data_IF_692990487292
#
_entry.id   IF_692990487292
#
_cell.length_a   1.000
_cell.length_b   1.000
_cell.length_c   1.000
_cell.angle_alpha   90.00
_cell.angle_beta   90.00
_cell.angle_gamma   90.00
#
_symmetry.space_group_name_H-M   'P 1'
#
loop_
_entity.id
_entity.type
_entity.pdbx_description
1 polymer ?
#
# COMPACT_ATOMS: atom_id res chain seq x y z
N UNK A 1 -13.76 -4.41 -13.21
CA UNK A 1 -12.12 -4.21 -13.98
C UNK A 1 -12.11 -3.21 -14.83
N UNK A 2 -13.56 -2.70 -15.25
CA UNK A 2 -13.91 -1.69 -15.89
C UNK A 2 -13.19 -0.58 -14.92
N UNK A 3 -13.64 -0.43 -13.63
CA UNK A 3 -13.02 0.67 -12.85
C UNK A 3 -11.44 0.91 -12.80
N UNK A 4 -10.98 -0.41 -12.97
CA UNK A 4 -9.73 -0.47 -13.27
C UNK A 4 -8.62 0.50 -14.30
N UNK A 5 -9.58 0.48 -15.45
CA UNK A 5 -9.25 1.13 -17.15
C UNK A 5 -9.83 2.90 -16.49
N UNK A 6 -10.51 2.79 -16.02
CA UNK A 6 -10.87 4.43 -15.43
C UNK A 6 -9.50 5.39 -14.47
N UNK A 7 -9.55 4.31 -13.67
CA UNK A 7 -8.29 4.69 -12.75
C UNK A 7 -7.07 4.84 -13.64
N UNK A 8 -6.64 3.73 -14.49
CA UNK A 8 -5.23 4.50 -15.14
C UNK A 8 -5.73 5.62 -15.55
N UNK A 9 -6.76 5.80 -16.39
CA UNK A 9 -6.74 7.21 -17.33
C UNK A 9 -7.10 8.17 -16.32
N UNK A 10 -7.57 8.26 -15.47
CA UNK A 10 -7.43 9.30 -14.31
C UNK A 10 -5.98 9.69 -14.11
N UNK A 11 -4.82 8.69 -13.39
CA UNK A 11 -3.97 8.54 -13.42
C UNK A 11 -3.28 9.02 -14.71
N UNK A 12 -3.39 9.24 -16.05
CA UNK A 12 -2.78 10.10 -17.28
C UNK A 12 -3.79 11.16 -17.18
N UNK A 13 -4.66 11.47 -16.99
CA UNK A 13 -5.42 12.78 -16.78
C UNK A 13 -4.68 13.77 -15.56
N UNK A 14 -3.99 13.01 -14.66
CA UNK A 14 -3.40 13.66 -13.70
C UNK A 14 -2.12 14.12 -14.25
N UNK A 15 -1.46 13.48 -15.12
CA UNK A 15 -0.44 13.61 -15.63
C UNK A 15 -0.59 15.26 -16.48
N UNK A 16 -1.61 15.60 -17.18
CA UNK A 16 -2.03 16.82 -17.61
C UNK A 16 -1.39 18.34 -16.77
N UNK A 17 -2.25 17.83 -15.30
CA UNK A 17 -2.13 18.96 -14.37
C UNK A 17 -0.70 19.00 -13.73
N UNK A 18 0.09 18.34 -14.17
CA UNK A 18 1.59 18.22 -13.78
C UNK A 18 2.16 19.67 -14.90
N UNK A 19 1.54 19.42 -16.05
CA UNK A 19 1.99 21.07 -16.50
C UNK A 19 2.10 22.17 -15.97
N UNK A 20 1.30 22.86 -14.76
CA UNK A 20 0.92 23.15 -13.59
C UNK A 20 2.61 23.64 -12.93
N UNK A 21 3.38 22.47 -13.34
CA UNK A 21 4.16 22.41 -12.40
C UNK A 21 5.69 23.53 -13.09
N UNK A 22 5.31 24.41 -13.32
CA UNK A 22 6.23 25.42 -12.70
C UNK A 22 6.81 25.58 -11.11
N UNK A 23 5.78 25.28 -10.39
CA UNK A 23 5.93 24.50 -9.35
C UNK A 23 7.04 23.30 -8.74
N UNK A 24 6.98 22.51 -9.57
CA UNK A 24 7.82 21.33 -9.82
C UNK A 24 9.32 21.63 -9.77
N UNK A 25 8.90 22.50 -10.51
CA UNK A 25 10.84 23.31 -10.34
C UNK A 25 11.34 23.71 -8.83
N UNK A 26 10.77 23.85 -8.54
CA UNK A 26 11.40 24.13 -6.73
C UNK A 26 11.52 22.91 -6.58
N UNK A 27 11.09 21.78 -6.88
CA UNK A 27 11.42 20.44 -6.27
C UNK A 27 12.88 19.58 -7.29
N UNK A 28 12.98 20.10 -8.22
CA UNK A 28 14.22 19.59 -8.73
C UNK A 28 15.88 19.96 -8.13
N UNK A 29 15.32 20.67 -7.32
CA UNK A 29 16.13 21.01 -6.50
C UNK A 29 16.43 20.62 -5.26
N UNK A 30 15.52 19.34 -4.74
CA UNK A 30 15.43 18.76 -3.90
C UNK A 30 15.67 17.24 -3.77
N UNK A 31 16.99 16.62 -4.50
CA UNK A 31 17.34 15.11 -5.30
C UNK A 31 17.06 14.12 -4.33
N UNK A 32 16.47 14.81 -3.33
CA UNK A 32 15.91 13.91 -2.54
C UNK A 32 14.28 13.62 -1.94
N UNK A 33 14.10 14.19 -3.04
CA UNK A 33 12.39 13.77 -2.97
C UNK A 33 12.29 13.18 -4.13
N UNK A 34 12.26 12.30 -4.35
CA UNK A 34 12.37 11.17 -5.03
C UNK A 34 10.85 10.75 -4.33
N UNK A 35 10.23 10.45 -5.41
CA UNK A 35 8.52 10.00 -5.12
C UNK A 35 8.86 8.75 -4.41
N UNK A 36 8.18 7.96 -3.41
CA UNK A 36 7.83 6.58 -2.69
C UNK A 36 7.31 5.60 -3.75
N UNK A 37 7.99 4.44 -4.56
CA UNK A 37 7.25 4.04 -5.34
C UNK A 37 7.97 2.69 -5.30
N UNK A 38 6.92 1.54 -5.80
CA UNK A 38 7.29 -0.10 -5.67
C UNK A 38 7.30 -0.57 -4.73
N UNK A 39 8.96 -1.17 -4.55
CA UNK A 39 9.28 -1.86 -3.50
C UNK A 39 9.60 -1.35 -2.24
N UNK A 40 9.97 0.07 -2.31
CA UNK A 40 10.00 1.43 -1.51
C UNK A 40 8.93 1.73 -0.45
N UNK A 41 7.83 1.44 -1.30
CA UNK A 41 6.64 2.32 -1.06
C UNK A 41 6.17 1.04 0.24
N UNK A 42 6.32 -0.73 -0.39
CA UNK A 42 5.56 -1.28 -0.17
C UNK A 42 6.46 -1.81 1.51
N UNK A 43 7.76 -1.82 1.71
CA UNK A 43 8.25 -1.36 2.68
C UNK A 43 8.06 -0.35 3.90
N UNK A 44 7.73 1.32 2.78
CA UNK A 44 7.02 1.79 4.02
C UNK A 44 5.91 1.35 4.35
N UNK A 45 4.84 0.76 3.87
CA UNK A 45 3.53 0.76 4.32
C UNK A 45 3.87 -0.44 5.36
N UNK A 46 4.58 -1.66 5.08
CA UNK A 46 4.52 -2.65 5.83
C UNK A 46 5.24 -1.83 7.47
N UNK A 47 6.15 -1.16 7.23
CA UNK A 47 6.59 -0.73 8.65
C UNK A 47 5.79 0.56 9.33
N UNK A 48 4.90 1.29 8.51
CA UNK A 48 4.00 2.00 9.25
C UNK A 48 2.81 1.12 10.23
N UNK A 49 2.54 0.00 9.56
CA UNK A 49 1.62 -1.15 9.84
C UNK A 49 2.23 -1.49 11.08
N UNK A 50 3.29 -1.83 11.21
CA UNK A 50 4.18 -2.82 12.35
C UNK A 50 4.48 -1.43 13.79
N UNK A 51 4.22 -0.51 12.90
CA UNK A 51 4.80 0.94 14.07
C UNK A 51 3.15 0.58 14.85
N UNK A 52 1.98 0.22 14.45
CA UNK A 52 1.14 0.57 15.63
C UNK A 52 0.57 -1.04 15.63
N UNK A 53 1.47 -2.38 15.88
CA UNK A 53 1.66 -3.47 16.21
C UNK A 53 0.64 -3.89 15.13
N UNK A 54 0.55 -3.78 14.18
CA UNK A 54 -0.38 -4.91 13.10
C UNK A 54 0.18 -6.23 13.35
N UNK A 55 -0.53 -7.21 13.18
CA UNK A 55 0.06 -8.79 13.38
C UNK A 55 0.11 -9.40 12.05
N UNK A 56 1.03 -9.83 11.65
CA UNK A 56 1.42 -10.88 10.77
C UNK A 56 1.68 -10.00 9.54
N UNK A 57 2.19 -8.56 9.37
CA UNK A 57 2.76 -7.89 8.27
C UNK A 57 3.31 -8.83 7.41
N UNK A 58 3.04 -8.94 5.93
CA UNK A 58 3.76 -9.92 5.18
C UNK A 58 3.74 -8.67 3.73
N UNK A 59 4.66 -8.60 2.88
CA UNK A 59 5.02 -8.60 1.85
C UNK A 59 4.89 -9.28 0.91
N UNK A 60 4.46 -9.35 -0.40
CA UNK A 60 4.67 -10.03 -1.57
C UNK A 60 4.91 -9.51 -3.25
N UNK A 61 5.78 -9.89 -3.83
CA UNK A 61 6.24 -9.44 -5.08
C UNK A 61 5.21 -10.25 -5.64
N UNK A 62 3.99 -9.43 -6.26
CA UNK A 62 3.90 -9.72 -7.53
C UNK A 62 4.14 -9.50 -8.57
N UNK A 63 5.11 -9.22 -9.70
CA UNK A 63 6.07 -8.74 -10.60
C UNK A 63 5.58 -9.26 -11.11
N UNK A 64 5.68 -9.55 -12.51
CA UNK A 64 5.54 -10.52 -13.61
C UNK A 64 4.15 -11.33 -13.45
N UNK A 65 3.71 -11.62 -12.60
CA UNK A 65 2.26 -12.38 -11.86
C UNK A 65 0.92 -11.98 -11.95
N UNK A 66 1.15 -11.04 -11.26
CA UNK A 66 -0.15 -9.92 -11.25
C UNK A 66 -0.11 -8.22 -12.30
N UNK A 67 -1.52 -8.25 -13.36
CA UNK A 67 -1.23 -7.48 -13.64
C UNK A 67 -1.63 -5.87 -12.79
N UNK A 68 -2.13 -6.25 -12.00
CA UNK A 68 -3.36 -5.24 -10.78
C UNK A 68 -2.54 -4.33 -9.99
N UNK A 69 -0.92 -5.45 -9.47
CA UNK A 69 -0.58 -4.26 -8.50
C UNK A 69 1.01 -5.20 -8.32
N UNK A 70 2.13 -4.18 -8.37
CA UNK A 70 3.47 -4.58 -8.27
C UNK A 70 3.69 -5.34 -6.88
N UNK A 71 3.16 -5.15 -6.00
CA UNK A 71 3.51 -5.42 -4.46
C UNK A 71 1.77 -5.52 -3.83
N UNK A 72 1.67 -6.25 -2.82
CA UNK A 72 0.77 -6.52 -1.89
C UNK A 72 1.02 -6.54 -0.64
N UNK A 73 0.89 -5.76 0.35
CA UNK A 73 1.13 -5.72 1.88
C UNK A 73 -0.13 -6.17 2.40
N UNK A 74 -0.27 -7.58 3.58
CA UNK A 74 -0.87 -7.67 4.26
C UNK A 74 -0.86 -7.86 5.54
N UNK A 75 -1.85 -7.37 6.21
CA UNK A 75 -1.76 -7.11 7.48
C UNK A 75 -2.53 -7.06 8.44
N UNK A 76 -2.78 -7.60 9.57
CA UNK A 76 -3.79 -7.77 10.69
C UNK A 76 -4.17 -6.81 11.77
N UNK A 77 -5.12 -6.17 12.11
CA UNK A 77 -5.48 -5.65 13.38
C UNK A 77 -6.66 -6.53 14.16
N UNK A 78 -6.54 -6.24 15.21
CA UNK A 78 -7.07 -7.22 16.59
C UNK A 78 -8.38 -6.13 17.13
N UNK A 79 -8.93 -4.98 16.57
CA UNK A 79 -9.76 -4.57 16.71
C UNK A 79 -10.27 -3.59 15.61
N UNK A 80 -11.93 -3.28 15.48
CA UNK A 80 -11.66 -1.47 14.86
C UNK A 80 -11.06 -0.37 15.15
N UNK A 81 -10.57 -0.18 16.44
CA UNK A 81 -10.19 0.88 16.25
C UNK A 81 -8.37 0.58 15.69
N UNK A 82 -8.36 -0.72 15.90
CA UNK A 82 -6.82 -0.91 15.58
C UNK A 82 -6.86 -0.61 14.46
N UNK A 83 -7.75 -1.39 13.53
CA UNK A 83 -7.48 -0.98 12.00
C UNK A 83 -7.68 0.28 11.36
N UNK A 84 -8.54 0.80 12.30
CA UNK A 84 -8.37 2.70 11.60
C UNK A 84 -7.36 3.48 11.96
N UNK A 85 -6.44 3.28 12.63
CA UNK A 85 -5.19 3.05 13.45
C UNK A 85 -4.46 2.85 12.54
N UNK A 86 -4.15 1.69 11.88
CA UNK A 86 -3.08 1.15 10.69
C UNK A 86 -3.04 1.60 9.24
N UNK A 87 -4.82 2.15 9.00
CA UNK A 87 -4.95 2.65 8.10
C UNK A 87 -4.38 4.19 7.83
N UNK A 88 -5.05 4.91 9.16
CA UNK A 88 -4.62 6.48 9.18
C UNK A 88 -2.96 6.57 9.04
N UNK A 89 -2.18 5.22 9.89
CA UNK A 89 -0.48 5.30 10.02
C UNK A 89 -0.02 4.95 8.53
N UNK A 90 -0.62 4.42 7.79
CA UNK A 90 0.30 3.85 6.57
C UNK A 90 -0.14 5.18 6.00
N UNK A 91 -1.38 5.55 5.74
CA UNK A 91 -1.60 6.95 4.72
C UNK A 91 -0.87 7.74 5.18
N UNK A 92 -0.67 8.70 6.54
CA UNK A 92 -0.04 9.31 6.36
C UNK A 92 1.62 9.22 6.32
N UNK A 93 2.15 8.19 7.07
CA UNK A 93 3.38 7.55 7.01
C UNK A 93 4.25 7.69 5.39
N UNK A 94 3.08 6.94 4.44
CA UNK A 94 3.35 7.35 3.27
C UNK A 94 3.59 8.59 2.89
N UNK A 95 2.69 9.27 3.23
CA UNK A 95 2.42 10.72 2.32
C UNK A 95 3.83 11.84 3.03
N UNK A 96 4.31 11.31 4.45
CA UNK A 96 5.50 12.26 4.42
C UNK A 96 6.67 11.85 4.33
N UNK A 97 6.47 10.80 3.16
CA UNK A 97 7.80 10.38 2.81
C UNK A 97 7.67 10.63 1.20
N UNK A 98 6.65 11.27 0.80
CA UNK A 98 6.86 11.86 -0.41
C UNK A 98 5.83 10.72 -1.61
N UNK A 99 5.18 10.13 -0.74
CA UNK A 99 4.47 9.29 -1.88
C UNK A 99 2.63 9.80 -2.18
N UNK A 100 2.50 9.79 -3.31
CA UNK A 100 0.98 10.56 -3.44
C UNK A 100 -0.19 9.11 -2.49
N UNK A 101 -0.89 10.21 -2.27
CA UNK A 101 -2.27 9.28 -1.48
C UNK A 101 -2.76 7.97 -2.01
N UNK A 102 -3.32 7.30 -1.20
CA UNK A 102 -3.80 6.27 -1.84
C UNK A 102 -5.24 6.54 -3.26
N UNK A 103 -5.53 5.74 -4.25
CA UNK A 103 -5.85 6.39 -5.48
C UNK A 103 -7.14 5.74 -4.69
N UNK A 104 -7.49 4.77 -4.58
CA UNK A 104 -8.70 4.61 -3.79
C UNK A 104 -8.48 3.53 -2.39
N UNK A 105 -9.48 4.04 -1.72
CA UNK A 105 -9.37 3.16 -0.48
C UNK A 105 -10.83 2.73 -0.54
N UNK A 106 -11.06 1.23 -0.60
CA UNK A 106 -12.10 0.51 -0.44
C UNK A 106 -12.13 0.09 1.21
N UNK A 107 -13.63 -0.28 1.64
CA UNK A 107 -14.33 -0.94 2.66
C UNK A 107 -14.04 0.57 3.78
N UNK A 108 -14.29 -0.04 4.52
CA UNK A 108 -14.15 0.80 6.41
C UNK A 108 -13.83 -0.20 7.53
N UNK A 109 -13.17 0.32 8.40
CA UNK A 109 -12.74 -0.92 9.75
C UNK A 109 -13.97 -1.21 10.11
N UNK A 110 -15.15 -0.84 9.90
CA UNK A 110 -16.53 -1.41 10.41
C UNK A 110 -16.60 -2.55 9.29
N UNK A 111 -16.14 -2.88 8.48
CA UNK A 111 -16.32 -3.75 7.43
C UNK A 111 -15.06 -4.96 7.58
N UNK A 112 -14.50 -4.89 8.43
CA UNK A 112 -13.26 -5.14 8.92
C UNK A 112 -12.40 -5.86 7.74
N UNK A 113 -12.34 -5.13 6.49
CA UNK A 113 -11.37 -5.13 5.48
C UNK A 113 -11.12 -3.86 4.95
N UNK A 114 -9.78 -3.11 4.89
CA UNK A 114 -9.66 -1.93 4.18
C UNK A 114 -8.51 -2.28 3.22
N UNK A 115 -9.01 -1.63 2.33
CA UNK A 115 -7.92 -2.07 1.14
C UNK A 115 -7.12 -0.56 0.84
N UNK A 116 -6.13 -0.09 0.45
CA UNK A 116 -5.35 0.88 0.00
C UNK A 116 -4.77 0.52 -1.19
N UNK A 117 -4.75 1.16 -2.32
CA UNK A 117 -4.52 1.40 -3.52
C UNK A 117 -3.60 2.23 -4.41
N UNK A 118 -2.37 1.98 -3.76
CA UNK A 118 -1.27 2.81 -4.26
C UNK A 118 -0.68 3.03 -5.63
N UNK A 119 -1.65 2.14 -6.82
CA UNK A 119 -1.06 1.23 -7.81
C UNK A 119 -0.04 0.58 -7.89
N UNK A 120 1.07 0.70 -7.57
CA UNK A 120 2.35 -0.10 -7.47
C UNK A 120 2.27 -0.87 -6.19
N UNK A 121 1.45 -0.54 -5.25
CA UNK A 121 1.43 -1.02 -4.06
C UNK A 121 -0.54 -1.39 -3.40
N UNK A 122 -0.96 -2.22 -3.67
CA UNK A 122 -2.13 -2.82 -2.72
C UNK A 122 -1.64 -3.04 -1.10
N UNK A 123 -2.40 -2.68 -0.18
CA UNK A 123 -2.28 -2.66 1.14
C UNK A 123 -3.56 -3.12 1.80
N UNK A 124 -3.47 -4.50 2.47
CA UNK A 124 -4.88 -5.25 2.86
C UNK A 124 -4.79 -5.21 4.04
N UNK A 125 -5.44 -4.51 4.83
CA UNK A 125 -5.74 -4.18 6.40
C UNK A 125 -7.14 -4.93 6.80
N UNK A 126 -6.73 -6.45 7.09
CA UNK A 126 -7.84 -6.99 7.89
C UNK A 126 -7.91 -7.32 9.24
N UNK A 127 -9.33 -8.03 9.57
CA UNK A 127 -9.32 -8.40 10.70
C UNK A 127 -8.42 -10.11 10.47
N UNK A 128 -8.36 -10.36 11.92
CA UNK A 128 -7.33 -11.72 11.97
C UNK A 128 -8.24 -13.25 11.28
N UNK A 129 -9.45 -12.91 12.02
CA UNK A 129 -10.40 -13.53 11.72
C UNK A 129 -11.03 -13.74 10.29
N UNK A 130 -11.23 -12.82 9.38
CA UNK A 130 -11.79 -12.19 7.94
C UNK A 130 -10.04 -12.70 7.22
N UNK A 131 -8.83 -12.67 7.60
CA UNK A 131 -7.58 -13.00 7.32
C UNK A 131 -7.54 -14.61 6.98
N UNK A 132 -8.15 -15.46 7.75
CA UNK A 132 -8.01 -16.68 7.84
C UNK A 132 -9.24 -17.10 6.83
N UNK A 133 -10.14 -16.98 7.13
CA UNK A 133 -11.25 -16.96 6.36
C UNK A 133 -11.23 -16.59 4.72
N UNK A 134 -10.85 -15.97 4.31
CA UNK A 134 -10.52 -15.79 3.08
C UNK A 134 -9.22 -15.76 2.26
N UNK A 135 -8.09 -16.03 3.39
CA UNK A 135 -6.83 -16.94 3.25
C UNK A 135 -6.42 -16.31 1.95
N UNK A 136 -6.03 -14.49 1.92
CA UNK A 136 -5.78 -14.17 0.71
C UNK A 136 -3.81 -14.36 0.04
N UNK A 137 -3.32 -15.03 1.55
CA UNK A 137 -2.30 -14.81 1.26
C UNK A 137 -1.72 -16.52 0.61
N UNK A 138 -2.91 -17.58 0.15
CA UNK A 138 -3.09 -18.97 -0.20
C UNK A 138 -2.99 -18.54 -1.89
N UNK A 139 -3.71 -17.46 -1.90
CA UNK A 139 -3.61 -17.00 -3.64
C UNK A 139 -1.83 -16.58 -4.29
N UNK A 140 -1.37 -16.51 -3.20
CA UNK A 140 -0.10 -16.23 -3.22
C UNK A 140 1.11 -16.81 -3.16
N UNK A 141 0.81 -17.83 -2.50
CA UNK A 141 1.53 -18.95 -1.58
C UNK A 141 2.72 -19.20 -2.93
N UNK A 142 3.01 -19.29 -3.79
CA UNK A 142 4.49 -19.62 -4.68
C UNK A 142 4.92 -18.23 -5.28
N UNK A 143 4.36 -17.28 -4.72
CA UNK A 143 5.14 -15.60 -4.89
C UNK A 143 5.97 -15.42 -3.52
N UNK A 144 7.32 -14.79 -4.71
CA UNK A 144 7.94 -14.64 -3.54
C UNK A 144 7.46 -13.66 -2.22
N UNK A 145 7.90 -13.56 -1.03
CA UNK A 145 7.89 -13.15 0.12
C UNK A 145 9.19 -12.40 -0.25
N UNK A 146 9.14 -10.49 0.45
CA UNK A 146 10.21 -9.69 0.95
C UNK A 146 10.33 -10.04 2.15
N UNK A 147 11.62 -10.06 2.26
CA UNK A 147 11.66 -9.67 3.84
C UNK A 147 12.02 -8.30 4.01
N UNK A 148 11.32 -7.60 5.64
CA UNK A 148 11.05 -6.17 5.31
C UNK A 148 11.28 -5.58 6.78
N UNK A 149 11.57 -6.82 7.46
CA UNK A 149 12.30 -6.54 9.13
C UNK A 149 13.02 -7.45 9.88
N UNK A 150 14.04 -7.00 10.78
CA UNK A 150 15.02 -8.19 11.08
C UNK A 150 14.64 -9.29 12.00
N UNK A 151 13.05 -9.13 12.28
CA UNK A 151 12.93 -10.00 13.08
C UNK A 151 13.07 -11.74 12.44
N UNK A 152 12.94 -11.63 11.07
CA UNK A 152 12.95 -12.64 10.47
C UNK A 152 13.88 -13.67 10.18
N UNK A 153 15.02 -13.24 11.32
CA UNK A 153 16.43 -13.96 10.97
C UNK A 153 16.42 -14.80 12.06
N UNK A 154 15.61 -14.81 12.90
CA UNK A 154 15.71 -15.93 13.91
C UNK A 154 14.69 -16.72 14.02
#
# INVERSE_FOLDING_TARGET
MACRGSAVRIRTLHHFTDDDRPKAGFFVNSPLNTMLKGQDLALACAKAADDLKAEDVRIFDLRGISTLTDFMVVCSGNSLPHLKAIVREVEGSVREKGSDPALYTEGKAASRWVVLDFVDVMVHVLDEEFREHYALESLWGDTKELAWNDRDED
#
